data_IF_655759572351
#
_entry.id   IF_655759572351
#
_cell.length_a   1.000
_cell.length_b   1.000
_cell.length_c   1.000
_cell.angle_alpha   90.00
_cell.angle_beta   90.00
_cell.angle_gamma   90.00
#
_symmetry.space_group_name_H-M   'P 1'
#
loop_
_entity.id
_entity.type
_entity.pdbx_description
1 polymer ?
#
# COMPACT_ATOMS: atom_id res chain seq x y z
N UNK A 1 -13.28 5.10 11.02
CA UNK A 1 -12.65 6.16 10.97
C UNK A 1 -11.11 5.26 9.55
N UNK A 2 -11.12 6.07 8.29
CA UNK A 2 -10.59 5.07 7.47
C UNK A 2 -9.02 4.72 7.69
N UNK A 3 -8.38 5.42 9.02
CA UNK A 3 -7.33 5.11 9.32
C UNK A 3 -7.20 3.58 9.89
N UNK A 4 -8.50 3.30 10.69
CA UNK A 4 -8.25 2.11 11.21
C UNK A 4 -8.84 1.19 10.62
N UNK A 5 -9.63 1.42 9.52
CA UNK A 5 -9.19 -0.06 7.87
C UNK A 5 -7.89 -0.21 7.37
N UNK A 6 -6.71 0.62 7.40
CA UNK A 6 -5.76 0.37 6.90
C UNK A 6 -5.06 -1.13 7.32
N UNK A 7 -5.36 -1.58 8.49
CA UNK A 7 -4.98 -3.24 8.56
C UNK A 7 -6.03 -4.04 8.05
N UNK A 8 -7.00 -4.07 7.97
CA UNK A 8 -8.30 -4.57 7.33
C UNK A 8 -7.48 -4.69 5.83
N UNK A 9 -7.15 -4.00 5.20
CA UNK A 9 -6.29 -3.75 3.71
C UNK A 9 -5.76 -3.98 3.48
N UNK A 10 -4.25 -4.18 4.42
CA UNK A 10 -3.09 -5.05 4.10
C UNK A 10 -3.22 -6.85 4.42
N UNK A 11 -4.24 -6.86 5.58
CA UNK A 11 -4.69 -8.26 5.11
C UNK A 11 -5.34 -8.62 4.50
N UNK A 12 -6.30 -8.22 3.65
CA UNK A 12 -7.02 -7.80 2.69
C UNK A 12 -5.91 -8.63 0.84
N UNK A 13 -4.67 -7.54 1.18
CA UNK A 13 -3.80 -7.80 -0.10
C UNK A 13 -2.92 -9.19 -0.23
N UNK A 14 -2.65 -8.83 1.21
CA UNK A 14 -1.98 -10.31 1.57
C UNK A 14 -2.72 -11.60 1.11
N UNK A 15 -3.58 -11.81 1.72
CA UNK A 15 -4.16 -12.69 1.49
C UNK A 15 -4.70 -13.21 0.56
N UNK A 16 -4.95 -12.11 -0.86
CA UNK A 16 -5.32 -12.12 -2.20
C UNK A 16 -3.92 -12.70 -2.97
N UNK A 17 -2.54 -12.37 -2.37
CA UNK A 17 -1.35 -12.01 -2.66
C UNK A 17 -0.93 -13.88 -2.48
N UNK A 18 -1.36 -14.35 -1.29
CA UNK A 18 -1.30 -15.93 -0.70
C UNK A 18 -2.24 -16.96 -1.47
N UNK A 19 -3.56 -16.33 -1.91
CA UNK A 19 -4.11 -17.08 -2.84
C UNK A 19 -3.91 -17.57 -4.52
N UNK A 20 -2.74 -16.04 -4.90
CA UNK A 20 -1.90 -16.17 -6.04
C UNK A 20 -1.06 -16.88 -5.84
N UNK A 21 -0.32 -17.26 -4.95
CA UNK A 21 0.83 -18.17 -4.49
C UNK A 21 0.25 -19.56 -4.96
N UNK A 22 -0.60 -19.86 -4.19
CA UNK A 22 -1.30 -21.01 -4.44
C UNK A 22 -1.75 -21.52 -5.67
N UNK A 23 -2.16 -20.60 -6.56
CA UNK A 23 -2.60 -20.78 -8.26
C UNK A 23 -1.60 -20.89 -8.82
N UNK A 24 -0.43 -19.71 -8.81
CA UNK A 24 0.76 -19.85 -10.16
C UNK A 24 1.07 -21.45 -10.29
N UNK A 25 1.64 -21.85 -9.80
CA UNK A 25 1.82 -23.55 -9.91
C UNK A 25 0.83 -24.26 -10.55
N UNK A 26 -0.43 -23.77 -10.53
CA UNK A 26 -1.05 -24.87 -10.99
C UNK A 26 -1.96 -24.28 -12.71
N UNK A 27 -2.02 -23.06 -12.75
CA UNK A 27 -2.52 -22.39 -13.83
C UNK A 27 -2.36 -20.65 -13.88
N UNK A 28 -0.76 -20.47 -14.17
CA UNK A 28 -0.40 -19.47 -14.15
C UNK A 28 -1.23 -18.65 -14.91
N UNK A 29 -1.49 -18.79 -16.28
CA UNK A 29 -2.36 -18.17 -17.51
C UNK A 29 -3.79 -18.36 -17.00
N UNK A 30 -3.74 -18.42 -15.87
CA UNK A 30 -5.64 -19.13 -15.68
C UNK A 30 -6.28 -17.80 -15.40
N UNK A 31 -7.72 -17.43 -15.76
CA UNK A 31 -8.67 -16.63 -15.67
C UNK A 31 -8.75 -16.21 -13.72
N UNK A 32 -8.34 -16.77 -13.09
CA UNK A 32 -8.33 -16.82 -11.49
C UNK A 32 -6.54 -16.48 -11.22
N UNK A 33 -5.66 -16.90 -11.58
CA UNK A 33 -4.78 -16.04 -11.67
C UNK A 33 -4.20 -14.51 -11.98
N UNK A 34 -5.13 -14.57 -13.31
CA UNK A 34 -5.07 -13.08 -13.64
C UNK A 34 -6.10 -11.91 -13.07
N UNK A 35 -7.10 -12.65 -12.41
CA UNK A 35 -8.15 -11.84 -11.45
C UNK A 35 -7.16 -11.70 -10.08
N UNK A 36 -6.66 -12.33 -9.59
CA UNK A 36 -6.02 -12.51 -8.35
C UNK A 36 -4.81 -11.19 -8.80
N UNK A 37 -3.98 -11.35 -9.84
CA UNK A 37 -2.53 -10.40 -10.12
C UNK A 37 -3.40 -8.62 -10.56
N UNK A 38 -4.24 -9.01 -11.00
CA UNK A 38 -5.68 -7.23 -11.40
C UNK A 38 -5.82 -6.88 -10.09
N UNK A 39 -6.25 -7.75 -8.60
CA UNK A 39 -6.99 -7.87 -7.75
C UNK A 39 -5.76 -7.01 -6.26
N UNK A 40 -4.80 -7.70 -6.85
CA UNK A 40 -3.59 -7.26 -6.09
C UNK A 40 -3.04 -5.43 -6.47
N UNK A 41 -2.90 -5.66 -8.03
CA UNK A 41 -2.06 -4.85 -8.72
C UNK A 41 -2.93 -2.81 -8.13
N UNK A 42 -4.46 -3.08 -8.10
CA UNK A 42 -5.33 -2.24 -7.31
C UNK A 42 -5.00 -1.64 -6.72
N UNK A 43 -4.66 -2.89 -5.30
CA UNK A 43 -4.36 -2.60 -4.05
C UNK A 43 -2.83 -1.78 -4.09
N UNK A 44 -1.99 -2.49 -4.74
CA UNK A 44 -0.61 -2.23 -4.46
C UNK A 44 -0.29 -0.90 -5.57
N UNK A 45 -1.29 -0.30 -6.66
CA UNK A 45 -0.13 0.80 -7.43
C UNK A 45 -1.82 1.94 -7.77
N UNK A 46 -2.83 1.42 -7.13
CA UNK A 46 -3.90 2.69 -7.26
C UNK A 46 -4.16 3.14 -5.99
N UNK A 47 -5.21 2.26 -5.23
CA UNK A 47 -5.08 2.35 -3.67
C UNK A 47 -4.26 3.04 -2.67
N UNK A 48 -3.09 2.79 -2.83
CA UNK A 48 -2.17 3.22 -1.24
C UNK A 48 -1.78 4.88 -2.05
N UNK A 49 -1.52 4.90 -3.18
CA UNK A 49 -1.34 6.17 -2.63
C UNK A 49 -2.56 7.88 -3.19
N UNK A 50 -3.59 7.08 -3.40
CA UNK A 50 -4.75 7.91 -2.76
C UNK A 50 -5.27 8.08 -1.25
N UNK A 51 -5.18 6.33 -0.59
CA UNK A 51 -5.90 6.25 0.59
C UNK A 51 -4.97 6.59 2.00
N UNK A 52 -3.50 6.79 1.44
CA UNK A 52 -2.55 7.05 2.03
C UNK A 52 -2.66 8.57 2.95
N UNK A 53 -2.77 9.61 2.18
CA UNK A 53 -2.74 10.86 2.36
C UNK A 53 -3.98 11.29 2.33
N UNK A 54 -5.41 10.60 1.83
CA UNK A 54 -6.66 10.93 2.17
C UNK A 54 -6.92 10.95 3.47
N UNK A 55 -6.50 9.26 4.34
CA UNK A 55 -6.57 8.67 5.83
C UNK A 55 -5.53 9.68 7.00
N UNK A 56 -4.69 10.80 6.40
CA UNK A 56 -4.02 11.43 7.16
C UNK A 56 -4.89 12.71 6.95
N UNK A 57 -4.84 13.10 5.95
CA UNK A 57 -5.55 14.26 5.99
C UNK A 57 -6.96 14.58 6.61
N UNK A 58 -7.75 13.67 7.09
CA UNK A 58 -9.16 13.32 7.63
C UNK A 58 -8.58 13.19 9.22
N UNK A 59 -7.80 12.82 10.25
CA UNK A 59 -7.21 13.02 10.86
C UNK A 59 -6.07 14.48 11.24
N UNK A 60 -5.70 15.29 10.30
CA UNK A 60 -4.96 16.38 10.95
C UNK A 60 -5.33 17.68 11.16
N UNK A 61 -5.23 18.04 12.10
CA UNK A 61 -5.68 19.66 12.31
C UNK A 61 -5.37 21.13 11.01
N UNK A 62 -6.16 21.65 11.19
CA UNK A 62 -6.06 22.68 10.48
C UNK A 62 -4.75 23.06 10.28
N UNK A 63 -3.71 23.65 8.99
CA UNK A 63 -2.91 23.97 8.96
C UNK A 63 -1.89 23.49 7.90
N UNK A 64 -0.57 23.56 7.66
CA UNK A 64 0.07 23.66 6.06
C UNK A 64 0.39 21.93 5.84
N UNK A 65 -0.11 20.87 7.18
CA UNK A 65 0.54 19.96 6.98
C UNK A 65 -0.56 18.94 5.84
N UNK A 66 -2.03 19.96 6.39
CA UNK A 66 -3.65 20.02 5.68
C UNK A 66 -3.54 19.95 4.04
N UNK A 67 -2.59 21.09 4.17
CA UNK A 67 -2.62 21.51 2.69
C UNK A 67 -1.68 20.89 1.39
N UNK A 68 -0.38 20.03 2.52
CA UNK A 68 0.12 19.29 2.10
C UNK A 68 -0.10 18.11 1.72
N UNK A 69 -1.06 17.18 2.59
CA UNK A 69 -2.06 16.31 2.16
C UNK A 69 -3.14 16.18 1.29
N UNK A 70 -3.93 17.40 1.08
CA UNK A 70 -4.58 18.06 -0.21
C UNK A 70 -3.39 17.48 -1.62
N UNK A 71 -2.32 18.21 -1.72
CA UNK A 71 -1.73 18.12 -2.76
C UNK A 71 -1.52 16.59 -3.30
N UNK A 72 -0.95 16.24 -1.84
CA UNK A 72 -0.49 14.59 -2.08
C UNK A 72 -1.23 14.02 -2.27
N UNK A 73 -2.76 13.77 -2.06
CA UNK A 73 -3.83 12.94 -2.90
C UNK A 73 -4.22 13.06 -3.69
N UNK A 74 -3.93 14.27 -4.49
CA UNK A 74 -4.55 14.97 -5.78
C UNK A 74 -3.57 14.14 -6.90
N UNK A 75 -2.04 14.24 -6.55
CA UNK A 75 -0.77 13.74 -7.21
C UNK A 75 -1.19 12.72 -7.25
N UNK A 76 -1.26 11.59 -5.93
CA UNK A 76 -1.66 9.91 -5.82
C UNK A 76 -2.90 9.85 -6.60
N UNK A 77 -3.70 10.60 -6.84
CA UNK A 77 -5.11 9.75 -7.52
C UNK A 77 -4.62 10.20 -9.33
N UNK A 78 -3.50 11.41 -9.34
CA UNK A 78 -3.31 11.23 -11.04
C UNK A 78 -2.45 9.93 -11.13
N UNK A 79 -1.56 9.67 -10.27
CA UNK A 79 -1.08 8.45 -10.00
C UNK A 79 -1.61 7.06 -10.26
N UNK A 80 -2.71 7.22 -9.22
CA UNK A 80 -3.86 5.87 -9.49
C UNK A 80 -4.24 5.89 -10.90
N UNK A 81 -4.68 7.00 -11.45
CA UNK A 81 -5.62 7.45 -12.76
C UNK A 81 -4.41 6.63 -13.79
N UNK A 82 -3.32 7.13 -13.74
CA UNK A 82 -1.98 6.47 -14.62
C UNK A 82 -1.64 5.01 -14.64
N UNK A 83 -2.11 4.45 -13.30
CA UNK A 83 -1.60 2.92 -13.53
C UNK A 83 -3.09 2.26 -13.55
N UNK A 84 -4.56 2.71 -13.41
CA UNK A 84 -5.65 2.13 -13.80
C UNK A 84 -5.53 2.22 -15.68
N UNK A 85 -5.16 3.38 -16.00
CA UNK A 85 -5.00 2.89 -17.66
C UNK A 85 -3.67 1.95 -17.72
N UNK A 86 -2.59 1.93 -17.44
CA UNK A 86 -1.54 1.03 -18.11
C UNK A 86 -2.24 -0.36 -17.60
N UNK A 87 -3.13 -0.10 -16.55
CA UNK A 87 -3.42 -2.43 -16.16
C UNK A 87 -4.34 -2.37 -17.09
N UNK A 88 -5.50 -1.27 -17.62
CA UNK A 88 -6.82 -1.35 -18.93
C UNK A 88 -5.91 -2.03 -20.29
N UNK A 89 -4.80 -0.99 -20.46
CA UNK A 89 -4.06 -1.64 -22.06
C UNK A 89 -3.08 -2.26 -21.79
N UNK A 90 -2.64 -2.79 -20.53
CA UNK A 90 -1.35 -3.69 -21.11
C UNK A 90 -2.01 -5.09 -20.20
N UNK A 91 -0.78 -6.31 -20.59
CA UNK A 91 -1.06 -7.44 -19.92
C UNK A 91 -0.71 -7.26 -18.63
N UNK A 92 -1.41 -7.78 -18.02
CA UNK A 92 -0.21 -7.76 -16.26
C UNK A 92 -0.30 -9.57 -16.11
N UNK A 93 1.22 -10.31 -15.90
CA UNK A 93 1.07 -11.11 -15.52
C UNK A 93 1.70 -11.29 -13.97
N UNK A 94 1.45 -12.26 -13.21
CA UNK A 94 2.29 -12.75 -12.34
C UNK A 94 3.02 -13.80 -12.16
N UNK A 95 4.61 -14.53 -11.86
CA UNK A 95 4.79 -15.21 -11.78
C UNK A 95 5.79 -15.22 -10.44
N UNK A 96 6.26 -17.17 -10.00
CA UNK A 96 7.04 -17.38 -8.95
C UNK A 96 8.77 -16.66 -9.39
N UNK A 97 9.40 -16.19 -8.42
CA UNK A 97 10.89 -15.93 -8.71
C UNK A 97 11.62 -15.95 -7.65
N UNK A 98 12.07 -16.94 -7.51
CA UNK A 98 13.35 -16.98 -5.92
C UNK A 98 12.62 -16.78 -4.79
N UNK A 99 11.31 -17.27 -4.70
CA UNK A 99 10.60 -17.24 -3.39
C UNK A 99 9.66 -16.02 -3.28
N UNK A 100 9.53 -15.20 -4.43
CA UNK A 100 8.41 -14.07 -3.99
C UNK A 100 7.98 -14.14 -5.37
N UNK A 101 6.37 -13.35 -5.45
CA UNK A 101 5.80 -13.04 -6.53
C UNK A 101 6.52 -11.63 -7.34
N UNK A 102 6.85 -12.24 -8.45
CA UNK A 102 6.93 -10.93 -9.56
C UNK A 102 5.87 -10.63 -10.76
N UNK A 103 5.70 -9.21 -10.41
CA UNK A 103 4.52 -8.81 -11.08
C UNK A 103 4.95 -8.44 -12.66
N UNK A 104 4.85 -8.73 -13.49
CA UNK A 104 5.37 -8.55 -14.66
C UNK A 104 4.48 -6.82 -15.09
N UNK A 105 5.37 -5.98 -15.12
CA UNK A 105 4.77 -4.41 -15.75
C UNK A 105 4.89 -4.35 -17.09
N UNK A 106 3.96 -4.16 -18.26
CA UNK A 106 4.45 -3.93 -19.41
C UNK A 106 5.13 -2.83 -20.61
N UNK A 107 5.86 -2.13 -19.24
CA UNK A 107 6.24 -0.49 -19.47
C UNK A 107 7.19 -0.71 -18.02
N UNK A 108 8.73 0.19 -18.47
CA UNK A 108 9.21 0.98 -17.12
C UNK A 108 8.68 2.06 -17.82
N UNK A 109 7.97 2.01 -16.19
CA UNK A 109 7.06 3.56 -15.99
C UNK A 109 8.03 4.34 -16.05
N UNK A 110 7.78 6.25 -16.08
CA UNK A 110 9.31 6.96 -15.97
C UNK A 110 9.56 7.21 -14.62
N UNK A 111 10.47 6.92 -14.05
CA UNK A 111 11.13 7.76 -12.98
C UNK A 111 10.09 8.62 -11.90
N UNK A 112 9.76 9.36 -12.66
CA UNK A 112 8.93 10.37 -12.08
C UNK A 112 7.13 10.18 -11.91
N UNK A 113 6.65 8.68 -12.34
CA UNK A 113 5.74 8.13 -11.70
C UNK A 113 6.16 7.26 -10.19
N UNK A 114 7.24 6.75 -10.67
CA UNK A 114 7.96 6.12 -9.26
C UNK A 114 8.14 6.55 -8.03
N UNK A 115 8.56 7.77 -8.46
CA UNK A 115 8.85 9.07 -7.15
C UNK A 115 7.32 9.56 -6.64
N UNK A 116 5.90 9.83 -7.81
CA UNK A 116 5.75 10.56 -7.40
C UNK A 116 4.67 9.84 -6.80
N UNK A 117 4.57 8.52 -6.78
CA UNK A 117 3.90 7.27 -6.06
C UNK A 117 4.55 7.41 -4.76
N UNK A 118 5.91 6.78 -4.44
CA UNK A 118 6.62 6.91 -2.95
C UNK A 118 6.02 7.83 -2.34
N UNK A 119 6.87 9.13 -3.00
CA UNK A 119 5.86 10.39 -2.26
C UNK A 119 4.35 10.67 -1.85
N UNK A 120 3.61 9.95 -2.68
CA UNK A 120 2.05 10.69 -2.10
C UNK A 120 1.78 9.40 -1.23
N UNK A 121 2.75 8.20 -1.47
CA UNK A 121 2.04 7.08 0.10
C UNK A 121 2.88 7.24 1.11
N UNK A 122 4.12 7.49 1.34
CA UNK A 122 5.13 7.57 2.20
C UNK A 122 5.17 8.63 2.81
N UNK A 123 5.47 9.74 2.24
CA UNK A 123 5.35 11.25 2.76
C UNK A 123 4.24 11.46 4.09
N UNK A 124 2.85 11.38 3.39
CA UNK A 124 1.68 11.56 4.46
C UNK A 124 2.15 11.03 5.79
N UNK A 125 2.37 9.40 5.87
CA UNK A 125 2.50 9.19 7.04
C UNK A 125 3.91 9.55 7.60
N UNK A 126 4.79 10.15 7.45
CA UNK A 126 6.12 10.14 7.89
C UNK A 126 5.93 11.86 8.73
N UNK A 127 4.83 12.88 8.21
CA UNK A 127 4.41 14.35 8.68
C UNK A 127 3.48 14.32 9.68
N UNK A 128 2.45 13.58 9.19
CA UNK A 128 1.10 13.57 10.08
C UNK A 128 1.83 13.72 11.71
N UNK A 129 0.75 14.75 12.34
CA UNK A 129 1.00 15.05 13.59
C UNK A 129 0.73 14.00 14.87
N UNK A 130 0.49 12.84 14.27
CA UNK A 130 0.06 11.56 15.17
C UNK A 130 1.42 10.48 15.12
N UNK A 131 2.04 10.30 16.18
CA UNK A 131 3.09 9.49 16.78
C UNK A 131 2.74 8.23 15.87
N UNK A 132 1.88 7.47 16.59
CA UNK A 132 1.68 6.00 15.26
C UNK A 132 2.01 5.95 14.56
N UNK A 133 1.28 6.96 13.73
CA UNK A 133 1.09 7.03 12.00
C UNK A 133 2.41 7.60 11.75
N UNK A 134 3.05 8.01 12.32
CA UNK A 134 4.58 8.33 12.01
C UNK A 134 5.50 7.47 12.55
N UNK A 135 5.29 6.43 13.31
CA UNK A 135 6.03 4.93 13.44
C UNK A 135 5.62 3.90 12.32
N UNK A 136 4.74 3.88 11.91
CA UNK A 136 4.10 3.47 10.44
C UNK A 136 4.68 3.20 9.31
N UNK A 137 4.79 5.11 9.51
CA UNK A 137 5.54 5.62 8.00
C UNK A 137 6.65 5.68 7.66
N UNK A 138 7.59 5.50 9.39
CA UNK A 138 9.43 5.03 9.33
C UNK A 138 9.15 3.36 8.99
N UNK A 139 8.24 2.61 9.43
CA UNK A 139 8.51 1.42 8.93
C UNK A 139 7.94 0.90 7.30
N UNK A 140 7.23 1.64 7.00
CA UNK A 140 6.59 1.51 5.75
C UNK A 140 7.90 2.17 4.60
N UNK A 141 8.71 3.38 5.06
CA UNK A 141 9.47 3.85 4.42
C UNK A 141 10.97 2.86 4.11
N UNK A 142 11.10 2.44 5.37
CA UNK A 142 12.21 1.91 5.66
C UNK A 142 12.05 0.06 5.08
N UNK A 143 11.22 -0.44 4.90
CA UNK A 143 10.66 -1.77 3.97
C UNK A 143 11.13 -1.35 2.27
N UNK A 144 10.12 0.14 1.97
CA UNK A 144 10.38 0.63 0.34
C UNK A 144 12.00 0.16 0.38
N UNK A 145 13.03 0.84 1.27
CA UNK A 145 13.76 1.36 0.74
C UNK A 145 15.29 -0.42 0.83
N UNK A 146 14.83 -1.19 2.14
CA UNK A 146 14.61 -2.23 1.90
C UNK A 146 14.53 -3.34 0.59
N UNK A 147 13.37 -3.02 0.23
CA UNK A 147 12.40 -3.83 -0.97
C UNK A 147 13.35 -3.43 -1.91
N UNK A 148 13.81 -1.97 -2.23
CA UNK A 148 14.28 -1.02 -3.43
C UNK A 148 15.89 -1.90 -3.89
N UNK A 149 16.82 -1.96 -2.68
CA UNK A 149 17.87 -2.55 -2.82
C UNK A 149 18.19 -4.03 -2.60
N UNK A 150 17.29 -4.59 -1.93
CA UNK A 150 17.85 -6.51 -2.04
C UNK A 150 16.83 -7.17 -2.98
N UNK A 151 15.77 -6.25 -3.40
CA UNK A 151 14.45 -7.14 -3.88
C UNK A 151 13.67 -6.30 -5.17
N UNK A 152 14.49 -5.61 -5.94
CA UNK A 152 14.36 -4.69 -6.83
C UNK A 152 12.98 -5.11 -7.64
N UNK A 153 13.09 -6.77 -8.24
CA UNK A 153 12.26 -7.49 -8.83
C UNK A 153 10.95 -7.74 -8.16
N UNK A 154 10.83 -7.86 -6.95
CA UNK A 154 9.87 -8.24 -6.47
C UNK A 154 9.61 -7.34 -5.30
N UNK A 155 9.68 -6.27 -6.18
CA UNK A 155 9.36 -4.68 -4.60
C UNK A 155 8.15 -5.10 -4.45
N UNK A 156 7.39 -4.99 -5.49
CA UNK A 156 5.79 -4.54 -5.39
C UNK A 156 5.27 -5.92 -3.81
N UNK A 157 5.52 -7.24 -3.85
CA UNK A 157 5.49 -7.58 -3.00
C UNK A 157 5.97 -8.09 -1.77
N UNK A 158 7.10 -7.63 -2.04
CA UNK A 158 8.30 -7.91 -0.48
C UNK A 158 7.48 -6.12 0.19
N UNK A 159 7.64 -5.17 -0.47
CA UNK A 159 7.29 -3.79 0.43
C UNK A 159 5.79 -4.32 1.10
N UNK A 160 4.65 -4.77 -0.39
CA UNK A 160 3.38 -5.25 0.63
C UNK A 160 3.45 -5.22 2.13
N UNK A 161 4.31 -6.61 1.79
CA UNK A 161 4.65 -7.44 3.23
C UNK A 161 4.73 -6.79 4.04
N UNK A 162 5.87 -6.07 4.56
CA UNK A 162 6.23 -4.75 5.32
C UNK A 162 5.44 -3.93 5.77
N UNK A 163 5.09 -3.36 4.72
CA UNK A 163 3.61 -2.31 5.35
C UNK A 163 2.27 -3.20 5.91
N UNK A 164 2.02 -4.60 5.78
CA UNK A 164 1.36 -5.11 6.42
C UNK A 164 1.63 -5.61 7.44
N UNK A 165 2.84 -5.77 7.70
CA UNK A 165 3.79 -6.28 9.16
C UNK A 165 3.41 -5.03 10.00
N UNK A 166 3.78 -3.51 9.48
CA UNK A 166 3.98 -2.56 10.16
C UNK A 166 2.56 -1.89 10.33
N UNK A 167 1.16 -2.47 9.93
CA UNK A 167 -0.10 -2.20 10.04
C UNK A 167 -0.20 -2.68 11.31
N UNK A 168 0.39 -3.35 12.26
CA UNK A 168 0.37 -3.93 13.75
C UNK A 168 0.33 -2.80 14.64
N UNK A 169 1.03 -1.73 13.91
CA UNK A 169 1.22 -0.59 14.83
C UNK A 169 0.07 0.32 15.32
N UNK A 170 -0.89 0.26 13.78
CA UNK A 170 -2.32 1.05 14.28
C UNK A 170 -3.25 0.03 14.93
N UNK A 171 -3.32 -1.69 14.84
CA UNK A 171 -3.88 -2.35 15.28
C UNK A 171 -3.98 -2.22 16.65
N UNK A 172 -2.98 -2.19 17.16
CA UNK A 172 -2.19 -1.91 18.77
C UNK A 172 -3.03 -0.88 19.15
N UNK A 173 -2.54 0.42 18.86
CA UNK A 173 -3.20 1.58 19.11
C UNK A 173 -4.80 1.71 19.31
N UNK A 174 -5.55 1.24 18.02
CA UNK A 174 -6.97 1.24 17.68
C UNK A 174 -7.63 0.30 19.07
N UNK A 175 -6.81 -0.86 19.36
CA UNK A 175 -7.11 -1.94 20.35
C UNK A 175 -7.11 -1.22 21.87
N UNK A 176 -5.74 -0.53 22.08
CA UNK A 176 -5.76 0.31 23.58
C UNK A 176 -6.43 0.79 24.01
N UNK A 177 -6.92 2.20 22.76
CA UNK A 177 -8.13 3.37 22.89
C UNK A 177 -9.55 2.39 23.13
N UNK A 178 -9.83 1.46 22.69
CA UNK A 178 -11.08 0.74 22.61
C UNK A 178 -11.35 -0.02 23.87
N UNK A 179 -10.32 -0.72 24.56
CA UNK A 179 -10.00 -0.82 25.63
C UNK A 179 -10.04 0.53 27.25
N UNK A 180 -9.55 0.94 26.55
CA UNK A 180 -9.56 2.37 27.70
C UNK A 180 -10.76 2.81 27.77
N UNK A 181 -11.22 3.10 26.57
CA UNK A 181 -12.62 3.55 26.45
C UNK A 181 -14.01 2.87 27.43
N UNK A 182 -13.81 1.36 27.13
CA UNK A 182 -14.70 0.47 27.58
C UNK A 182 -14.30 -0.02 29.43
N UNK A 183 -13.26 0.57 29.03
CA UNK A 183 -13.01 0.37 31.29
C UNK A 183 -13.89 1.83 31.60
N UNK A 184 -13.29 2.99 31.15
CA UNK A 184 -13.69 4.36 31.75
C UNK A 184 -15.51 4.41 31.48
N UNK A 185 -15.98 3.46 30.54
CA UNK A 185 -17.48 3.61 30.93
C UNK A 185 -18.34 2.43 32.00
N UNK A 186 -17.40 1.77 32.44
CA UNK A 186 -17.55 0.51 33.88
C UNK A 186 -17.18 1.31 35.50
#
# INVERSE_FOLDING_TARGET
MPLAAMPVLFSAQQFIEGLLWLQLPVAPEGAEASALTLLFLLFAVVLWPVYAPVCVLLVEPAGWRRVVMGALALAGGIIAIYFIDALLVHEHRASILGGHIFYEVPRRSPPWVAVTYLVATCVPLLISSHRPVQVLGAIVTAGALISYAFYWQAFASVWCFFAAAASIVLFHHFASEARERQAARR
#
